data_IF_877865085696
#
_entry.id   IF_877865085696
#
_cell.length_a   1.000
_cell.length_b   1.000
_cell.length_c   1.000
_cell.angle_alpha   90.00
_cell.angle_beta   90.00
_cell.angle_gamma   90.00
#
_symmetry.space_group_name_H-M   'P 1'
#
loop_
_entity.id
_entity.type
_entity.pdbx_description
1 polymer ?
#
# COMPACT_ATOMS: atom_id res chain seq x y z
N UNK A 1 -0.03 -2.39 2.70
CA UNK A 1 -0.61 -3.03 0.96
C UNK A 1 0.50 -2.86 0.49
N UNK A 2 0.96 -1.50 0.25
CA UNK A 2 1.72 -0.76 -0.94
C UNK A 2 3.58 -1.89 -0.61
N UNK A 3 4.43 -1.82 0.62
CA UNK A 3 5.55 -2.37 1.14
C UNK A 3 5.11 -4.03 0.81
N UNK A 4 4.25 -4.17 0.70
CA UNK A 4 3.88 -5.59 0.48
C UNK A 4 3.92 -6.48 -1.14
N UNK A 5 3.36 -5.45 -1.77
CA UNK A 5 3.48 -5.30 -3.16
C UNK A 5 4.64 -5.08 -3.63
N UNK A 6 5.26 -3.91 -3.55
CA UNK A 6 6.42 -3.38 -4.04
C UNK A 6 7.74 -4.80 -3.70
N UNK A 7 7.42 -5.32 -2.55
CA UNK A 7 8.63 -6.62 -1.95
C UNK A 7 7.97 -7.75 -2.78
N UNK A 8 6.71 -7.63 -3.91
CA UNK A 8 6.59 -8.62 -4.41
C UNK A 8 5.96 -10.19 -3.94
N UNK A 9 5.50 -9.70 -2.16
CA UNK A 9 4.14 -10.30 -1.56
C UNK A 9 2.99 -10.23 -1.87
N UNK A 10 2.59 -10.85 -3.22
CA UNK A 10 1.53 -10.83 -4.00
C UNK A 10 0.11 -11.64 -3.24
N UNK A 11 0.90 -12.81 -2.71
CA UNK A 11 -0.54 -13.82 -2.11
C UNK A 11 -0.77 -12.92 -0.68
N UNK A 12 -0.32 -12.07 -0.17
CA UNK A 12 -0.51 -11.07 1.10
C UNK A 12 -1.33 -9.65 0.80
N UNK A 13 -1.45 -9.55 -0.25
CA UNK A 13 -2.78 -8.76 -1.22
C UNK A 13 -3.97 -8.74 -0.86
N UNK A 14 -4.43 -9.93 -1.38
CA UNK A 14 -5.97 -10.01 -0.53
C UNK A 14 -6.18 -10.08 0.93
N UNK A 15 -5.46 -10.62 1.80
CA UNK A 15 -5.43 -10.54 3.28
C UNK A 15 -5.26 -9.00 3.98
N UNK A 16 -4.30 -8.37 3.23
CA UNK A 16 -4.18 -7.27 3.62
C UNK A 16 -5.11 -5.87 2.73
N UNK A 17 -5.57 -6.44 1.87
CA UNK A 17 -6.97 -5.79 1.46
C UNK A 17 -7.98 -5.98 2.38
N UNK A 18 -9.01 -6.89 2.53
CA UNK A 18 -9.67 -7.28 2.75
C UNK A 18 -9.39 -7.08 4.88
N UNK A 19 -8.39 -7.12 5.55
CA UNK A 19 -8.05 -6.32 6.59
C UNK A 19 -8.54 -5.08 6.90
N UNK A 20 -7.47 -4.23 6.01
CA UNK A 20 -7.85 -2.28 5.77
C UNK A 20 -9.72 -2.23 5.65
N UNK A 21 -9.85 -3.04 4.23
CA UNK A 21 -11.49 -2.99 3.95
C UNK A 21 -12.38 -3.02 4.93
N UNK A 22 -12.20 -4.62 6.02
CA UNK A 22 -13.08 -5.34 7.27
C UNK A 22 -12.88 -4.05 8.27
N UNK A 23 -11.47 -3.28 8.14
CA UNK A 23 -11.42 -2.05 9.34
C UNK A 23 -12.33 -0.49 9.01
N UNK A 24 -12.34 -0.20 7.90
CA UNK A 24 -13.27 0.43 7.31
C UNK A 24 -14.50 -0.19 8.24
N UNK A 25 -15.19 -0.86 7.44
CA UNK A 25 -16.29 -1.55 7.37
C UNK A 25 -17.08 -1.81 8.93
N UNK A 26 -15.94 -1.54 10.14
CA UNK A 26 -16.42 -2.15 11.51
C UNK A 26 -15.92 -0.99 11.96
N UNK A 27 -15.08 -0.12 11.54
CA UNK A 27 -14.74 1.17 12.62
C UNK A 27 -13.22 1.00 13.26
N UNK A 28 -12.25 -0.32 12.88
CA UNK A 28 -11.47 -0.47 13.62
C UNK A 28 -10.86 0.78 13.53
N UNK A 29 -10.55 1.17 15.12
CA UNK A 29 -9.71 2.58 15.51
C UNK A 29 -9.64 3.88 15.05
N UNK A 30 -10.83 4.06 14.24
CA UNK A 30 -11.80 5.02 13.75
C UNK A 30 -12.59 5.33 14.78
N UNK A 31 -12.82 6.33 15.70
CA UNK A 31 -13.92 6.65 16.47
C UNK A 31 -15.79 6.30 15.74
N UNK A 32 -15.52 6.53 14.37
CA UNK A 32 -16.91 6.14 13.52
C UNK A 32 -15.97 5.65 12.39
N UNK A 33 -16.41 5.10 11.22
CA UNK A 33 -15.66 4.44 10.13
C UNK A 33 -16.85 5.30 9.14
N UNK A 34 -18.30 5.42 9.51
CA UNK A 34 -19.32 6.32 8.66
C UNK A 34 -18.88 7.33 9.45
N UNK A 35 -18.81 8.18 10.23
CA UNK A 35 -18.57 9.79 11.25
C UNK A 35 -17.42 10.44 11.41
N UNK A 36 -16.43 10.60 10.28
CA UNK A 36 -15.20 10.90 10.51
C UNK A 36 -15.22 11.95 11.01
N UNK A 37 -14.47 12.82 11.95
CA UNK A 37 -13.99 14.03 11.58
C UNK A 37 -13.46 14.83 10.11
N UNK A 38 -13.90 15.92 10.14
CA UNK A 38 -13.72 16.80 8.96
C UNK A 38 -12.25 17.17 9.11
N UNK A 39 -11.48 16.38 8.02
CA UNK A 39 -9.88 16.63 8.13
C UNK A 39 -9.19 15.50 7.96
N UNK A 40 -9.50 13.80 8.13
CA UNK A 40 -9.28 13.12 8.43
C UNK A 40 -9.00 12.69 6.65
N UNK A 41 -7.43 12.26 6.16
CA UNK A 41 -6.99 12.02 5.09
C UNK A 41 -7.13 10.78 4.48
N UNK A 42 -8.08 9.79 4.74
CA UNK A 42 -8.12 8.79 4.33
C UNK A 42 -7.24 8.02 2.64
N UNK A 43 -6.94 10.13 1.99
CA UNK A 43 -6.60 9.60 1.12
C UNK A 43 -5.94 8.46 0.02
N UNK A 44 -4.75 8.18 0.96
CA UNK A 44 -3.61 7.40 0.68
C UNK A 44 -3.66 5.25 1.00
N UNK A 45 -5.07 5.83 1.46
CA UNK A 45 -5.64 4.66 2.14
C UNK A 45 -6.92 4.10 1.13
N UNK A 46 -7.05 4.80 0.18
CA UNK A 46 -8.13 4.95 -0.43
C UNK A 46 -7.73 4.84 -1.84
N UNK A 47 -6.35 5.44 -1.90
CA UNK A 47 -5.61 5.33 -3.40
C UNK A 47 -4.83 3.46 -3.55
N UNK A 48 -4.25 3.17 -1.94
CA UNK A 48 -3.94 1.60 -2.38
C UNK A 48 -5.36 0.67 -2.19
N UNK A 49 -6.66 1.12 -1.47
CA UNK A 49 -7.50 0.13 -1.88
C UNK A 49 -8.26 0.39 -3.56
N UNK A 50 -7.90 1.18 -4.13
CA UNK A 50 -8.08 1.32 -5.18
C UNK A 50 -7.65 0.50 -6.64
N UNK A 51 -6.44 0.78 -6.28
CA UNK A 51 -5.39 0.05 -7.02
C UNK A 51 -4.66 -1.42 -6.93
N UNK A 52 -5.19 -1.66 -5.35
CA UNK A 52 -5.10 -3.39 -4.88
C UNK A 52 -6.50 -3.91 -5.23
N UNK A 53 -7.61 -3.34 -5.27
CA UNK A 53 -8.71 -4.16 -5.75
C UNK A 53 -8.91 -3.99 -7.08
N UNK A 54 -8.54 -3.16 -7.95
CA UNK A 54 -8.25 -3.13 -9.36
C UNK A 54 -7.82 -4.24 -9.69
N UNK A 55 -6.53 -4.39 -9.03
CA UNK A 55 -5.50 -5.69 -9.19
C UNK A 55 -5.76 -7.31 -8.81
N UNK A 56 -6.68 -7.33 -7.81
CA UNK A 56 -7.79 -8.45 -7.79
C UNK A 56 -9.10 -8.51 -8.43
N UNK A 57 -9.24 -7.77 -9.20
CA UNK A 57 -10.49 -8.00 -9.98
C UNK A 57 -12.20 -7.70 -9.31
N UNK A 58 -11.57 -6.53 -8.40
CA UNK A 58 -12.49 -6.53 -7.23
C UNK A 58 -12.72 -4.88 -6.96
N UNK A 59 -12.71 -4.16 -7.98
CA UNK A 59 -12.81 -2.80 -7.99
C UNK A 59 -13.16 -1.60 -6.99
N UNK A 60 -12.60 -0.60 -6.37
CA UNK A 60 -13.08 -0.02 -5.13
C UNK A 60 -14.41 0.08 -5.59
N UNK A 61 -15.66 0.28 -4.51
CA UNK A 61 -16.59 1.42 -4.24
C UNK A 61 -16.84 2.70 -3.25
N UNK A 62 -16.03 3.56 -3.84
CA UNK A 62 -16.09 5.24 -2.86
C UNK A 62 -16.63 5.61 -2.50
N UNK A 63 -17.97 5.28 -3.42
CA UNK A 63 -19.32 6.30 -2.28
C UNK A 63 -19.84 5.44 -1.23
N UNK A 64 -19.93 3.69 -1.70
CA UNK A 64 -20.27 2.50 -0.63
C UNK A 64 -19.68 2.83 0.52
N UNK A 65 -18.27 3.29 0.69
CA UNK A 65 -17.27 3.46 1.76
C UNK A 65 -16.55 5.20 2.23
N UNK A 66 -17.55 5.76 1.19
CA UNK A 66 -17.43 7.62 1.85
C UNK A 66 -16.11 7.72 1.77
N UNK A 67 -15.07 6.95 0.85
CA UNK A 67 -13.99 7.39 0.47
C UNK A 67 -13.39 8.39 0.01
N UNK A 68 -12.47 8.96 0.25
CA UNK A 68 -12.16 10.58 -0.87
C UNK A 68 -11.27 10.03 -2.05
N UNK A 69 -11.92 10.94 -3.10
CA UNK A 69 -10.87 10.65 -4.54
C UNK A 69 -10.37 11.88 -4.13
N UNK A 70 -8.51 11.20 -4.22
CA UNK A 70 -7.61 12.32 -4.22
C UNK A 70 -6.95 12.65 -5.41
N UNK A 71 -7.33 13.37 -6.50
CA UNK A 71 -6.90 14.16 -7.50
C UNK A 71 -5.23 14.21 -7.61
N UNK A 72 -4.31 14.12 -7.17
CA UNK A 72 -2.99 13.97 -6.87
C UNK A 72 -2.89 12.48 -6.86
N UNK A 73 -3.41 11.84 -6.66
CA UNK A 73 -3.63 9.92 -6.48
C UNK A 73 -4.35 9.63 -8.64
N UNK A 74 -5.21 10.31 -8.37
CA UNK A 74 -6.24 10.02 -9.80
C UNK A 74 -6.10 9.57 -10.76
N UNK A 75 -4.69 9.93 -11.65
CA UNK A 75 -4.07 9.97 -13.14
C UNK A 75 -3.64 8.44 -12.40
N UNK A 76 -3.25 7.79 -11.49
CA UNK A 76 -2.38 7.02 -11.51
C UNK A 76 -3.31 5.92 -11.31
N UNK A 77 -4.72 6.15 -10.25
CA UNK A 77 -5.39 5.02 -9.93
C UNK A 77 -5.91 4.65 -11.46
N UNK A 78 -6.38 5.74 -12.53
CA UNK A 78 -6.47 5.16 -13.49
C UNK A 78 -6.06 5.01 -14.55
N UNK A 79 -4.76 4.79 -14.98
CA UNK A 79 -3.68 4.97 -15.98
C UNK A 79 -2.86 3.67 -15.45
N UNK A 80 -2.75 3.48 -14.26
CA UNK A 80 -1.25 2.44 -13.61
C UNK A 80 -1.35 0.85 -14.70
N UNK A 81 -2.02 0.60 -15.14
CA UNK A 81 -2.32 -0.61 -16.05
C UNK A 81 -1.53 0.08 -17.77
N UNK A 82 -1.59 1.14 -18.26
CA UNK A 82 -1.49 1.87 -19.13
C UNK A 82 -0.35 0.79 -20.04
N UNK A 83 -0.05 0.12 -21.32
CA UNK A 83 0.80 -0.97 -21.90
C UNK A 83 1.92 0.25 -22.38
N UNK A 84 1.63 1.51 -22.73
CA UNK A 84 2.75 2.26 -23.29
C UNK A 84 3.39 2.72 -21.91
N UNK A 85 4.85 2.64 -21.55
CA UNK A 85 5.43 3.10 -20.84
C UNK A 85 5.92 4.32 -20.74
N UNK A 86 6.13 4.64 -22.15
CA UNK A 86 6.20 6.52 -22.36
C UNK A 86 5.17 7.04 -22.09
N UNK A 87 3.69 6.75 -22.47
CA UNK A 87 2.16 7.73 -21.65
C UNK A 87 2.37 7.25 -20.29
N UNK A 88 2.76 6.20 -19.71
CA UNK A 88 2.83 6.51 -18.00
C UNK A 88 3.47 6.95 -17.29
N UNK A 89 4.62 7.23 -18.14
CA UNK A 89 6.21 7.88 -17.25
C UNK A 89 5.46 9.17 -16.83
N UNK A 90 4.96 9.99 -17.46
CA UNK A 90 4.38 11.00 -16.77
C UNK A 90 3.84 11.37 -15.67
N UNK A 91 2.62 10.12 -15.46
CA UNK A 91 2.10 9.89 -14.36
C UNK A 91 2.82 9.46 -13.45
N UNK A 92 3.72 8.22 -13.37
CA UNK A 92 4.29 8.02 -12.29
C UNK A 92 5.91 9.47 -12.10
N UNK A 93 5.82 9.94 -12.97
CA UNK A 93 6.91 11.03 -12.55
C UNK A 93 6.03 12.04 -11.43
N UNK A 94 4.56 12.45 -11.92
CA UNK A 94 3.58 13.21 -10.93
C UNK A 94 3.49 12.42 -9.83
N UNK A 95 3.38 11.46 -9.79
CA UNK A 95 3.26 10.32 -7.99
C UNK A 95 4.68 10.53 -7.50
N UNK A 96 6.03 10.38 -7.98
CA UNK A 96 7.16 10.92 -7.22
C UNK A 96 7.12 12.24 -6.85
N UNK A 97 6.56 13.36 -7.36
CA UNK A 97 6.03 14.64 -6.80
C UNK A 97 5.35 15.06 -6.02
N UNK A 98 3.91 14.09 -5.78
CA UNK A 98 3.53 14.12 -5.16
C UNK A 98 3.61 13.64 -4.11
N UNK A 99 4.94 12.44 -3.72
CA UNK A 99 5.11 11.94 -2.79
C UNK A 99 6.24 12.66 -2.14
N UNK A 100 7.05 13.19 -2.74
CA UNK A 100 7.80 14.55 -2.28
C UNK A 100 7.14 15.47 -1.33
N UNK A 101 6.31 15.90 -1.90
CA UNK A 101 5.17 17.17 -1.74
C UNK A 101 4.45 16.65 -0.32
N UNK A 102 4.60 15.30 -0.49
CA UNK A 102 3.48 15.00 0.89
C UNK A 102 4.57 14.18 2.17
N UNK A 103 5.38 14.89 2.03
CA UNK A 103 6.67 14.27 3.62
C UNK A 103 6.39 15.19 4.37
N UNK A 104 5.74 15.09 5.20
CA UNK A 104 6.01 15.76 6.52
C UNK A 104 7.02 16.01 7.42
N UNK A 105 8.03 16.97 7.49
CA UNK A 105 8.82 17.59 7.88
C UNK A 105 9.00 17.35 9.33
N UNK A 106 8.01 17.64 10.52
CA UNK A 106 7.05 17.09 11.78
C UNK A 106 6.16 16.77 12.17
N UNK A 107 5.97 16.33 13.25
CA UNK A 107 4.67 16.14 13.97
C UNK A 107 3.78 16.48 13.89
N UNK A 108 3.73 18.02 13.52
CA UNK A 108 2.07 19.42 13.90
C UNK A 108 1.93 19.24 12.11
N UNK A 109 3.14 19.18 10.92
CA UNK A 109 2.97 19.09 9.56
C UNK A 109 1.92 17.40 9.39
N UNK A 110 2.29 16.28 10.14
CA UNK A 110 1.77 15.29 10.12
C UNK A 110 0.55 15.17 10.84
N UNK A 111 0.24 15.72 11.75
CA UNK A 111 -0.82 15.93 12.43
C UNK A 111 -1.79 16.42 11.80
N UNK A 112 -1.48 17.66 11.26
CA UNK A 112 -2.28 18.55 10.02
C UNK A 112 -3.36 17.74 9.37
N UNK A 113 -2.97 16.76 8.54
CA UNK A 113 -3.82 16.19 7.72
C UNK A 113 -3.51 15.79 6.41
N UNK A 114 -2.83 16.90 6.35
CA UNK A 114 -2.50 17.28 5.27
C UNK A 114 -0.78 16.60 4.00
N UNK A 115 -0.82 15.82 5.06
CA UNK A 115 0.88 15.22 4.39
C UNK A 115 0.97 13.08 4.67
N UNK A 116 1.15 13.08 4.20
CA UNK A 116 0.71 11.26 4.26
C UNK A 116 2.47 10.65 4.66
N UNK A 117 3.11 10.98 4.55
CA UNK A 117 4.79 10.06 5.25
C UNK A 117 4.93 11.03 6.30
N UNK A 118 5.23 10.56 7.28
CA UNK A 118 5.94 10.45 8.54
C UNK A 118 7.02 10.83 9.45
N UNK A 119 7.57 9.85 8.63
CA UNK A 119 8.68 9.23 9.10
C UNK A 119 10.22 8.83 8.29
N UNK A 120 11.12 8.94 8.20
CA UNK A 120 12.33 9.18 7.52
C UNK A 120 12.43 8.34 6.64
N UNK A 121 11.87 6.75 7.09
CA UNK A 121 11.65 5.86 6.14
C UNK A 121 10.69 6.16 4.85
N UNK A 122 9.65 6.48 5.14
CA UNK A 122 8.51 6.47 4.03
C UNK A 122 8.85 7.90 3.27
N UNK A 123 10.07 8.99 3.98
CA UNK A 123 10.52 10.14 2.94
C UNK A 123 11.10 9.48 2.03
N UNK A 124 12.09 8.42 1.86
CA UNK A 124 12.61 7.85 0.92
C UNK A 124 12.56 6.63 0.15
N UNK A 125 11.18 5.85 0.96
CA UNK A 125 11.46 4.50 0.11
C UNK A 125 9.82 4.94 -0.31
N UNK A 126 9.46 5.06 -1.44
CA UNK A 126 8.25 5.51 -2.47
C UNK A 126 7.51 4.29 -2.32
N UNK A 127 6.76 3.39 -1.59
CA UNK A 127 6.49 2.05 -1.64
C UNK A 127 5.15 1.96 -2.70
N UNK A 128 4.48 3.00 -2.94
CA UNK A 128 3.21 2.72 -4.00
C UNK A 128 3.88 3.45 -5.03
N UNK A 129 5.11 3.98 -6.00
CA UNK A 129 5.82 3.50 -7.03
C UNK A 129 6.10 2.46 -7.01
N UNK A 130 6.67 2.01 -5.98
CA UNK A 130 7.34 0.40 -6.14
C UNK A 130 6.18 -0.76 -6.33
N UNK A 131 5.37 -0.41 -5.67
CA UNK A 131 4.23 -1.10 -5.57
C UNK A 131 3.82 -1.48 -7.35
N UNK A 132 3.44 -0.32 -7.60
CA UNK A 132 2.91 -0.03 -8.87
C UNK A 132 3.76 -0.52 -10.08
N UNK A 133 5.08 -0.41 -10.44
CA UNK A 133 6.35 -1.40 -10.67
C UNK A 133 5.88 -2.71 -11.03
N UNK A 134 5.97 -3.50 -9.27
CA UNK A 134 5.74 -4.74 -9.21
C UNK A 134 4.73 -5.40 -9.48
N UNK A 135 3.17 -4.52 -9.40
CA UNK A 135 2.32 -5.15 -9.91
C UNK A 135 1.94 -5.21 -11.40
N UNK A 136 2.66 -4.53 -12.66
CA UNK A 136 2.86 -4.09 -13.60
C UNK A 136 3.60 -5.09 -13.93
N UNK A 137 5.11 -5.56 -13.62
CA UNK A 137 5.63 -6.91 -13.95
C UNK A 137 4.71 -8.23 -13.66
N UNK A 138 4.03 -8.02 -12.73
CA UNK A 138 3.14 -9.78 -12.61
C UNK A 138 2.17 -9.71 -13.64
N UNK A 139 1.76 -8.33 -13.82
CA UNK A 139 1.30 -8.59 -14.99
C UNK A 139 1.67 -8.66 -16.63
N UNK A 140 2.57 -8.80 -16.66
CA UNK A 140 3.65 -8.53 -18.13
C UNK A 140 3.80 -7.49 -18.30
N UNK A 141 3.56 -6.35 -17.68
CA UNK A 141 3.40 -5.27 -18.40
C UNK A 141 4.98 -4.30 -18.50
N UNK A 142 5.59 -4.02 -19.84
CA UNK A 142 6.52 -3.49 -19.16
C UNK A 142 6.56 -1.97 -18.40
N UNK A 143 8.10 -1.50 -17.42
CA UNK A 143 7.73 -0.36 -16.70
C UNK A 143 8.54 0.78 -17.74
N UNK A 144 8.40 2.46 -17.45
CA UNK A 144 9.64 3.20 -17.73
C UNK A 144 10.34 3.17 -17.10
N UNK A 145 11.36 3.73 -17.37
CA UNK A 145 12.30 4.16 -16.28
C UNK A 145 12.55 5.82 -15.94
N UNK A 146 12.49 5.78 -14.68
CA UNK A 146 11.85 7.20 -13.73
C UNK A 146 13.21 7.64 -13.18
N UNK A 147 12.89 9.05 -13.89
CA UNK A 147 14.36 9.97 -13.90
C UNK A 147 13.80 10.95 -12.84
N UNK A 148 14.24 10.14 -11.71
CA UNK A 148 13.62 11.26 -10.47
C UNK A 148 14.42 10.97 -9.18
N UNK A 149 14.40 12.04 -8.47
CA UNK A 149 15.74 11.43 -7.54
C UNK A 149 15.33 10.70 -6.48
N UNK A 150 14.18 10.84 -6.35
CA UNK A 150 13.26 9.73 -5.09
C UNK A 150 13.68 8.55 -5.90
N UNK A 151 13.84 8.18 -7.11
CA UNK A 151 13.82 7.03 -7.61
C UNK A 151 15.12 6.73 -7.79
N UNK A 152 16.49 7.28 -7.79
CA UNK A 152 17.96 7.35 -7.75
C UNK A 152 18.22 6.79 -6.80
N UNK A 153 17.52 6.39 -5.68
CA UNK A 153 18.02 6.25 -4.91
C UNK A 153 18.13 4.67 -4.31
N UNK A 154 19.13 4.11 -3.43
CA UNK A 154 19.37 2.43 -3.00
C UNK A 154 17.76 1.76 -2.82
N UNK A 155 16.91 2.71 -2.01
CA UNK A 155 16.00 2.14 -1.64
C UNK A 155 14.71 2.34 -2.54
N UNK A 156 14.87 2.95 -4.03
CA UNK A 156 14.10 2.76 -4.88
C UNK A 156 14.07 1.51 -5.63
N UNK A 157 15.49 0.89 -5.79
CA UNK A 157 15.03 -0.79 -6.33
C UNK A 157 13.90 -1.18 -5.77
N UNK A 158 13.86 -2.81 -7.27
CA UNK A 158 13.06 -3.89 -6.86
C UNK A 158 13.71 -4.59 -6.64
N UNK A 159 14.20 -4.82 -4.97
CA UNK A 159 14.52 -5.98 -4.55
C UNK A 159 14.61 -6.88 -4.98
N UNK A 160 12.82 -7.52 -4.65
CA UNK A 160 12.55 -8.78 -4.69
C UNK A 160 11.67 -9.10 -5.91
N UNK A 161 12.00 -9.93 -6.54
CA UNK A 161 10.71 -10.24 -7.67
C UNK A 161 9.72 -10.32 -6.97
N UNK A 162 8.49 -10.73 -7.80
CA UNK A 162 7.34 -11.43 -7.66
C UNK A 162 7.30 -12.80 -6.79
N UNK A 163 6.71 -13.05 -5.50
CA UNK A 163 6.91 -14.33 -4.67
C UNK A 163 7.79 -14.76 -4.28
N UNK A 164 9.04 -13.76 -3.88
CA UNK A 164 10.06 -13.80 -3.19
C UNK A 164 9.63 -14.19 -1.87
N UNK A 165 10.12 -15.32 -1.15
CA UNK A 165 10.01 -15.78 0.24
C UNK A 165 10.53 -15.01 1.15
N UNK A 166 9.55 -14.83 2.54
CA UNK A 166 9.93 -14.20 3.48
C UNK A 166 10.96 -14.64 4.04
N UNK A 167 12.28 -14.35 4.74
CA UNK A 167 13.01 -15.15 5.61
C UNK A 167 11.95 -15.55 6.96
N UNK A 168 12.97 -16.27 7.76
CA UNK A 168 11.54 -16.89 8.85
C UNK A 168 12.35 -15.86 9.57
N UNK A 169 11.47 -15.45 10.28
CA UNK A 169 11.68 -14.54 11.70
C UNK A 169 11.23 -14.83 13.06
N UNK A 170 11.74 -15.51 13.86
CA UNK A 170 11.43 -15.85 15.13
C UNK A 170 10.47 -15.19 15.93
N UNK A 171 10.74 -13.85 15.81
CA UNK A 171 10.18 -12.94 16.62
C UNK A 171 8.49 -12.35 16.01
N UNK A 172 8.60 -12.34 14.55
CA UNK A 172 7.31 -12.24 14.26
C UNK A 172 6.42 -13.64 14.36
N UNK A 173 7.29 -14.44 14.30
CA UNK A 173 6.53 -15.77 14.46
C UNK A 173 5.63 -16.26 15.92
N UNK A 174 6.57 -15.61 16.74
CA UNK A 174 6.03 -15.62 18.69
C UNK A 174 5.04 -14.79 18.87
N UNK A 175 5.22 -13.61 18.15
CA UNK A 175 4.04 -12.27 18.39
C UNK A 175 2.69 -12.91 17.76
N UNK A 176 2.85 -13.58 16.48
CA UNK A 176 1.81 -13.85 16.07
C UNK A 176 1.22 -14.98 16.89
N UNK A 177 1.61 -15.93 17.55
CA UNK A 177 1.31 -17.17 18.27
C UNK A 177 0.54 -16.49 19.74
N UNK A 178 1.48 -15.23 20.48
CA UNK A 178 1.17 -14.53 21.06
C UNK A 178 -0.28 -13.96 21.29
N UNK A 179 -0.60 -13.24 19.83
CA UNK A 179 -1.22 -12.73 19.38
C UNK A 179 -3.08 -13.65 19.23
N UNK A 180 -2.63 -14.65 18.36
CA UNK A 180 -4.10 -16.08 18.75
C UNK A 180 -4.06 -16.39 20.13
N UNK A 181 -3.05 -16.34 21.12
CA UNK A 181 -3.75 -16.96 22.70
C UNK A 181 -4.19 -15.64 23.22
N UNK A 182 -3.74 -14.79 23.19
CA UNK A 182 -4.06 -13.75 24.37
C UNK A 182 -5.06 -12.79 23.92
N UNK A 183 -5.32 -12.22 22.36
CA UNK A 183 -6.23 -11.63 21.79
C UNK A 183 -6.39 -12.13 20.62
N UNK A 184 -7.25 -13.35 19.90
CA UNK A 184 -7.91 -14.00 19.11
C UNK A 184 -8.58 -13.03 18.15
N UNK A 185 -9.53 -11.93 18.82
CA UNK A 185 -9.78 -11.19 18.33
C UNK A 185 -9.49 -10.11 16.82
N UNK A 186 -7.91 -9.31 17.73
CA UNK A 186 -7.55 -8.83 16.79
C UNK A 186 -6.80 -9.99 15.70
N UNK A 187 -6.92 -10.80 15.90
CA UNK A 187 -5.90 -11.51 14.29
C UNK A 187 -7.25 -11.65 13.39
N UNK A 188 -6.94 -10.79 12.32
CA UNK A 188 -8.00 -11.16 11.10
C UNK A 188 -8.11 -12.44 10.40
N UNK A 189 -8.61 -12.82 10.05
CA UNK A 189 -9.30 -14.11 9.49
C UNK A 189 -8.05 -14.30 8.36
N UNK A 190 -7.52 -15.51 8.43
CA UNK A 190 -6.47 -15.88 7.15
C UNK A 190 -5.01 -14.83 7.28
N UNK A 191 -4.61 -14.12 8.04
CA UNK A 191 -3.70 -13.02 8.54
C UNK A 191 -2.17 -14.40 8.45
N UNK A 192 -2.87 -14.84 9.95
CA UNK A 192 -1.98 -16.03 10.44
C UNK A 192 -1.45 -16.83 9.61
N UNK A 193 -2.34 -17.42 8.55
CA UNK A 193 -2.01 -18.76 7.92
C UNK A 193 -1.20 -17.85 6.73
N UNK A 194 -1.42 -16.49 5.88
CA UNK A 194 -1.01 -16.39 4.72
C UNK A 194 0.23 -15.93 5.48
N UNK A 195 0.59 -15.47 5.86
CA UNK A 195 1.96 -14.81 7.04
C UNK A 195 2.63 -16.81 7.40
N UNK A 196 2.72 -17.74 7.73
CA UNK A 196 3.10 -18.44 7.98
C UNK A 196 3.23 -19.51 6.71
N UNK A 197 2.53 -19.65 5.93
CA UNK A 197 2.06 -19.88 4.51
C UNK A 197 3.59 -19.26 3.98
N UNK A 198 3.56 -18.01 3.54
CA UNK A 198 5.02 -17.43 3.03
C UNK A 198 6.35 -17.73 4.19
N UNK A 199 6.30 -18.54 5.30
CA UNK A 199 7.51 -18.84 5.64
C UNK A 199 7.73 -20.43 5.52
N UNK A 200 6.90 -21.15 5.17
CA UNK A 200 6.35 -22.74 5.69
C UNK A 200 6.73 -23.73 4.35
N UNK A 201 6.40 -23.56 3.17
CA UNK A 201 6.00 -24.27 2.30
C UNK A 201 7.89 -24.53 1.32
N UNK A 202 8.24 -25.69 1.17
CA UNK A 202 9.54 -25.95 0.25
C UNK A 202 9.28 -25.51 -1.34
#
# INVERSE_FOLDING_TARGET
MFCAAANGQHQLLEVFYNVVLNGLNNGYGLRDGHDRPIGTTLRYAAFGLAIIGDWLGKPLDFDKHVLPRDPAWGQLVAHWREPDPAKLLPILMAACDTHVERIALNSRELDSGKFEFGSPFEAVYAAEILAILNLRRSLGLSNPFIDHPLMTTPYAKLTSPPGTRLEKDELLERFMAAVCKYDPQAMPEGLYQAVMHTIEEP
#
